data_IF_125158044948
#
_entry.id   IF_125158044948
#
_cell.length_a   1.000
_cell.length_b   1.000
_cell.length_c   1.000
_cell.angle_alpha   90.00
_cell.angle_beta   90.00
_cell.angle_gamma   90.00
#
_symmetry.space_group_name_H-M   'P 1'
#
loop_
_entity.id
_entity.type
_entity.pdbx_description
1 polymer ?
#
# COMPACT_ATOMS: atom_id res chain seq x y z
N UNK A 1 -13.18 -0.91 0.75
CA UNK A 1 -11.63 -0.58 0.70
C UNK A 1 -11.56 0.10 -0.36
N UNK A 2 -11.06 1.69 0.36
CA UNK A 2 -11.25 3.15 -1.06
C UNK A 2 -10.20 2.55 -2.01
N UNK A 3 -10.46 2.99 -3.37
CA UNK A 3 -9.74 2.92 -4.33
C UNK A 3 -8.24 3.10 -4.21
N UNK A 4 -7.30 2.03 -4.92
CA UNK A 4 -6.10 2.07 -4.90
C UNK A 4 -6.00 2.88 -6.54
N UNK A 5 -4.78 3.71 -6.15
CA UNK A 5 -4.43 5.23 -6.71
C UNK A 5 -3.28 4.48 -7.29
N UNK A 6 -3.32 5.01 -8.77
CA UNK A 6 -1.74 4.19 -9.57
C UNK A 6 -1.28 5.77 -10.34
N UNK A 7 -0.59 6.45 -10.52
CA UNK A 7 -0.21 7.51 -10.65
C UNK A 7 1.38 7.06 -11.76
N UNK A 8 1.37 6.92 -12.64
CA UNK A 8 2.76 6.56 -13.93
C UNK A 8 3.42 7.47 -14.08
N UNK A 9 4.63 8.17 -14.37
CA UNK A 9 5.55 9.25 -14.63
C UNK A 9 6.49 8.67 -15.10
N UNK A 10 6.34 8.60 -16.56
CA UNK A 10 7.67 7.75 -17.07
C UNK A 10 8.26 6.69 -16.61
N UNK A 11 9.30 6.55 -15.78
CA UNK A 11 10.17 5.33 -15.22
C UNK A 11 9.85 5.36 -13.94
N UNK A 12 8.45 6.31 -13.73
CA UNK A 12 8.31 6.18 -11.79
C UNK A 12 7.06 5.65 -11.87
N UNK A 13 6.74 5.16 -11.00
CA UNK A 13 5.18 5.05 -10.41
C UNK A 13 4.96 5.32 -9.27
N UNK A 14 4.15 5.73 -8.58
CA UNK A 14 3.33 6.24 -7.13
C UNK A 14 2.12 5.03 -6.94
N UNK A 15 1.87 3.87 -6.27
CA UNK A 15 0.83 3.34 -5.96
C UNK A 15 0.56 3.60 -4.34
N UNK A 16 -0.74 3.79 -4.53
CA UNK A 16 -0.84 4.17 -2.78
C UNK A 16 -2.23 3.75 -2.52
N UNK A 17 -2.45 2.67 -1.62
CA UNK A 17 -3.41 2.02 -1.29
C UNK A 17 -3.80 1.58 0.14
N UNK A 18 -5.20 0.77 0.61
CA UNK A 18 -4.95 0.44 1.80
C UNK A 18 -4.63 -1.28 2.27
N UNK A 19 -3.85 -1.36 3.11
CA UNK A 19 -3.75 -2.67 3.94
C UNK A 19 -4.24 -3.29 4.87
N UNK A 20 -3.88 -4.31 5.38
CA UNK A 20 -4.64 -4.90 6.48
C UNK A 20 -3.26 -6.02 6.70
N UNK A 21 -2.60 -5.87 8.28
CA UNK A 21 -1.58 -6.54 8.52
C UNK A 21 -2.36 -7.47 9.89
N UNK A 22 -2.00 -8.73 9.51
CA UNK A 22 -1.66 -9.83 10.28
C UNK A 22 -0.59 -10.74 10.99
N UNK A 23 -0.48 -11.06 12.20
CA UNK A 23 0.35 -11.84 12.95
C UNK A 23 -0.19 -13.01 12.80
N UNK A 24 0.19 -14.22 12.12
CA UNK A 24 -0.60 -15.20 12.21
C UNK A 24 -2.23 -15.23 11.43
N UNK A 25 -2.86 -15.73 11.91
CA UNK A 25 -4.32 -16.00 11.45
C UNK A 25 -5.02 -14.08 12.52
N UNK A 26 -4.26 -13.58 13.59
CA UNK A 26 -4.51 -12.41 14.27
C UNK A 26 -4.29 -10.93 13.57
N UNK A 27 -5.36 -10.35 13.60
CA UNK A 27 -5.37 -9.00 13.24
C UNK A 27 -4.46 -8.15 14.01
N UNK A 28 -3.75 -7.24 13.61
CA UNK A 28 -2.65 -6.37 14.54
C UNK A 28 -2.80 -5.15 13.68
N UNK A 29 -3.09 -4.85 12.86
CA UNK A 29 -3.30 -2.98 12.32
C UNK A 29 -3.66 -3.14 10.81
N UNK A 30 -4.31 -1.85 10.28
CA UNK A 30 -4.25 -1.96 9.19
C UNK A 30 -3.44 -0.28 8.86
N UNK A 31 -3.52 -0.03 7.31
CA UNK A 31 -3.45 1.71 7.01
C UNK A 31 -3.07 1.85 6.10
N UNK A 32 -2.45 2.97 5.22
CA UNK A 32 -2.48 2.85 4.11
C UNK A 32 -0.90 2.98 3.58
N UNK A 33 -0.64 2.49 2.91
CA UNK A 33 0.91 2.14 2.18
C UNK A 33 0.65 3.22 0.62
N UNK A 34 2.10 3.65 0.78
CA UNK A 34 2.56 3.84 -0.51
C UNK A 34 3.63 3.38 -1.47
N UNK A 35 3.61 3.03 -2.43
CA UNK A 35 4.94 2.59 -2.62
C UNK A 35 5.13 3.31 -4.11
N UNK A 36 6.72 3.63 -4.05
CA UNK A 36 7.45 4.01 -5.35
C UNK A 36 8.24 3.17 -5.98
N UNK A 37 7.68 2.83 -7.11
CA UNK A 37 8.46 2.21 -8.52
C UNK A 37 9.02 3.21 -9.32
N UNK A 38 9.96 2.22 -9.52
CA UNK A 38 10.70 2.42 -11.38
C UNK A 38 11.29 1.22 -12.11
N UNK A 39 11.07 1.69 -13.15
CA UNK A 39 10.89 0.77 -14.30
C UNK A 39 12.24 0.44 -14.28
N UNK A 40 12.79 -0.91 -14.46
CA UNK A 40 13.91 -1.77 -15.23
C UNK A 40 13.66 -2.65 -15.97
N UNK A 41 14.70 -2.89 -17.06
CA UNK A 41 14.34 -3.89 -17.73
C UNK A 41 13.97 -5.29 -17.41
N UNK A 42 13.81 -5.30 -16.32
CA UNK A 42 13.27 -6.60 -16.01
C UNK A 42 11.75 -6.32 -15.13
N UNK A 43 11.23 -5.20 -15.50
CA UNK A 43 10.18 -4.70 -14.91
C UNK A 43 10.01 -3.87 -13.79
N UNK A 44 9.18 -3.64 -13.09
CA UNK A 44 8.88 -2.24 -12.14
C UNK A 44 9.42 -2.91 -10.80
N UNK A 45 9.95 -2.02 -9.96
CA UNK A 45 10.57 -2.69 -8.72
C UNK A 45 10.05 -1.57 -7.78
N UNK A 46 10.07 -2.14 -6.44
CA UNK A 46 9.88 -0.92 -5.48
C UNK A 46 11.33 -0.43 -4.78
N UNK A 47 11.46 0.79 -4.94
CA UNK A 47 12.13 1.64 -4.49
C UNK A 47 12.95 1.89 -3.09
N UNK A 48 10.66 2.23 -2.40
CA UNK A 48 10.55 2.77 -1.46
C UNK A 48 9.30 2.33 -1.08
N UNK A 49 9.18 2.54 0.23
CA UNK A 49 7.24 2.35 0.84
C UNK A 49 7.42 2.92 1.93
N UNK A 50 5.94 3.52 2.06
CA UNK A 50 6.03 4.48 3.54
C UNK A 50 4.33 4.31 3.66
N UNK A 51 4.41 3.83 5.55
CA UNK A 51 3.01 2.77 5.54
C UNK A 51 2.58 3.81 6.94
N UNK A 52 1.39 4.48 6.62
CA UNK A 52 0.74 4.46 8.13
C UNK A 52 0.28 3.14 8.95
N UNK A 53 0.21 3.61 10.55
CA UNK A 53 -0.26 2.46 11.63
C UNK A 53 -0.95 2.61 12.08
N UNK A 54 -2.59 2.49 11.43
CA UNK A 54 -3.71 2.68 12.12
C UNK A 54 -4.22 1.23 12.85
N UNK A 55 -5.15 1.47 14.53
CA UNK A 55 -4.92 0.26 15.18
C UNK A 55 -7.03 0.08 15.20
N UNK A 56 -7.66 1.33 14.79
CA UNK A 56 -9.22 1.29 14.90
C UNK A 56 -9.73 1.38 13.71
N UNK A 57 -8.66 0.90 12.59
CA UNK A 57 -9.56 1.32 11.04
C UNK A 57 -10.04 -0.50 10.57
N UNK A 58 -10.36 -1.42 11.49
CA UNK A 58 -11.20 -2.23 11.61
C UNK A 58 -12.74 -1.95 10.98
N UNK A 59 -13.20 -0.91 11.58
CA UNK A 59 -14.39 -0.36 11.41
C UNK A 59 -14.80 0.05 10.02
N UNK A 60 -13.48 0.51 9.39
CA UNK A 60 -13.45 1.37 8.17
C UNK A 60 -13.01 0.75 6.89
N UNK A 61 -13.03 -0.71 6.87
CA UNK A 61 -12.36 -1.96 6.19
C UNK A 61 -13.91 -2.64 6.05
N UNK A 62 -15.17 -2.89 6.78
CA UNK A 62 -15.94 -3.27 6.80
C UNK A 62 -17.28 -3.09 6.37
N UNK A 63 -17.15 -1.20 5.97
CA UNK A 63 -17.91 -0.72 5.36
C UNK A 63 -17.41 -0.63 3.45
#
# INVERSE_FOLDING_TARGET
MPDKDVRVMGDMAVVTGRYTFYVGEKFSHCGTNTFNLVRTDAGWRIANAASTLEFQCERDLKK
#
